data_IF_613189201247
#
_entry.id   IF_613189201247
#
_cell.length_a   1.000
_cell.length_b   1.000
_cell.length_c   1.000
_cell.angle_alpha   90.00
_cell.angle_beta   90.00
_cell.angle_gamma   90.00
#
_symmetry.space_group_name_H-M   'P 1'
#
loop_
_entity.id
_entity.type
_entity.pdbx_description
1 polymer ?
#
# COMPACT_ATOMS: atom_id res chain seq x y z
N UNK A 1 -15.38 -52.20 -27.18
CA UNK A 1 -14.51 -51.59 -26.55
C UNK A 1 -14.85 -51.16 -25.58
N UNK A 2 -14.70 -51.88 -23.83
CA UNK A 2 -14.48 -50.97 -23.13
C UNK A 2 -15.20 -49.99 -22.21
N UNK A 3 -15.99 -49.61 -22.00
CA UNK A 3 -15.97 -49.76 -20.17
C UNK A 3 -16.31 -48.08 -19.60
N UNK A 4 -16.94 -47.81 -19.16
CA UNK A 4 -17.83 -46.87 -17.99
C UNK A 4 -16.56 -46.24 -17.47
N UNK A 5 -16.73 -44.57 -16.57
CA UNK A 5 -16.87 -44.75 -15.69
C UNK A 5 -17.13 -43.17 -15.37
N UNK A 6 -18.17 -43.23 -14.83
CA UNK A 6 -19.52 -42.04 -13.71
C UNK A 6 -18.12 -41.78 -12.98
N UNK A 7 -17.99 -40.69 -12.37
CA UNK A 7 -17.49 -40.09 -11.09
C UNK A 7 -18.03 -38.41 -10.81
N UNK A 8 -19.30 -38.59 -10.45
CA UNK A 8 -19.55 -37.83 -9.24
C UNK A 8 -19.53 -38.52 -7.81
N UNK A 9 -19.56 -37.88 -6.43
CA UNK A 9 -19.44 -36.32 -6.00
C UNK A 9 -18.53 -35.93 -4.94
N UNK A 10 -17.96 -34.89 -4.70
CA UNK A 10 -16.85 -34.40 -3.62
C UNK A 10 -17.55 -33.15 -3.07
N UNK A 11 -18.35 -33.65 -1.77
CA UNK A 11 -18.85 -32.48 -0.97
C UNK A 11 -17.88 -32.00 -0.28
N UNK A 12 -17.61 -30.33 -0.50
CA UNK A 12 -16.87 -29.81 0.02
C UNK A 12 -16.62 -28.28 0.06
N UNK A 13 -17.65 -27.37 0.83
CA UNK A 13 -17.77 -26.44 1.18
C UNK A 13 -16.87 -25.29 0.49
N UNK A 14 -16.72 -25.18 -0.67
CA UNK A 14 -16.04 -23.85 -0.95
C UNK A 14 -16.87 -22.20 -1.24
N UNK A 15 -17.33 -22.18 -0.07
CA UNK A 15 -17.51 -20.42 -0.18
C UNK A 15 -16.20 -20.04 -0.59
N UNK A 16 -16.35 -19.91 -2.01
CA UNK A 16 -15.62 -19.16 -2.55
C UNK A 16 -15.64 -17.80 -1.89
N UNK A 17 -14.43 -17.69 -0.74
CA UNK A 17 -14.23 -16.29 -0.36
C UNK A 17 -13.33 -15.38 -1.49
N UNK A 18 -13.68 -14.64 -1.64
CA UNK A 18 -13.13 -13.33 -2.68
C UNK A 18 -12.28 -12.31 -2.06
N UNK A 19 -11.75 -13.56 -1.01
CA UNK A 19 -10.30 -12.60 -0.23
C UNK A 19 -9.45 -13.00 -1.35
N UNK A 20 -9.70 -12.10 -2.37
CA UNK A 20 -8.55 -11.85 -3.23
C UNK A 20 -7.52 -10.77 -2.91
N UNK A 21 -6.41 -11.76 -2.60
CA UNK A 21 -5.09 -11.83 -1.60
C UNK A 21 -4.31 -10.62 -1.87
N UNK A 22 -4.52 -9.99 -1.15
CA UNK A 22 -3.86 -8.23 -1.00
C UNK A 22 -2.65 -8.74 -0.69
N UNK A 23 -1.74 -9.48 -1.43
CA UNK A 23 -0.25 -9.56 -1.18
C UNK A 23 0.42 -8.96 -1.73
N UNK A 24 0.88 -7.70 -1.01
CA UNK A 24 1.82 -6.82 -1.74
C UNK A 24 3.26 -7.29 -0.91
N UNK A 25 4.62 -7.38 -2.10
CA UNK A 25 5.60 -7.58 -1.43
C UNK A 25 6.11 -6.49 -0.87
N UNK A 26 7.37 -6.62 0.09
CA UNK A 26 7.98 -6.00 0.64
C UNK A 26 8.54 -4.74 -0.15
N UNK A 27 8.98 -5.58 -1.24
CA UNK A 27 9.34 -4.29 -2.67
C UNK A 27 7.97 -2.71 -3.04
N UNK A 28 7.06 -4.21 -3.09
CA UNK A 28 5.81 -2.97 -3.22
C UNK A 28 5.32 -1.84 -2.12
N UNK A 29 5.96 -2.01 -0.87
CA UNK A 29 5.73 -1.42 0.14
C UNK A 29 6.48 -0.02 0.30
N UNK A 30 7.55 -0.22 -0.43
CA UNK A 30 8.17 0.97 -0.77
C UNK A 30 8.29 1.89 -1.71
N UNK A 31 8.94 2.96 -1.30
CA UNK A 31 8.65 4.33 -2.00
C UNK A 31 10.08 4.16 -2.56
N UNK A 32 9.84 3.85 -4.10
CA UNK A 32 11.21 3.99 -5.48
C UNK A 32 12.03 4.98 -5.29
N UNK A 33 11.43 6.34 -4.44
CA UNK A 33 12.64 7.43 -4.89
C UNK A 33 13.98 7.16 -3.62
N UNK A 34 13.10 6.74 -2.09
CA UNK A 34 13.85 7.09 -1.30
C UNK A 34 14.16 5.47 -0.50
N UNK A 35 13.60 4.39 -1.22
CA UNK A 35 13.82 2.96 -0.63
C UNK A 35 13.37 3.12 0.80
N UNK A 36 12.06 3.96 1.80
CA UNK A 36 11.71 3.75 2.58
C UNK A 36 10.29 3.26 2.37
N UNK A 37 9.99 2.12 3.78
CA UNK A 37 8.98 1.52 3.81
C UNK A 37 7.35 2.83 3.79
N UNK A 38 6.71 2.50 3.34
CA UNK A 38 5.17 3.48 3.34
C UNK A 38 4.79 3.22 4.45
N UNK A 39 4.12 4.09 5.28
CA UNK A 39 3.21 4.30 6.74
C UNK A 39 2.02 4.91 6.68
N UNK A 40 1.22 4.72 7.44
CA UNK A 40 -0.33 5.21 7.52
C UNK A 40 -0.15 6.85 7.84
N UNK A 41 0.85 7.16 8.39
CA UNK A 41 1.14 8.75 8.88
C UNK A 41 2.08 9.49 8.05
N UNK A 42 3.09 9.81 7.67
CA UNK A 42 4.00 10.71 7.76
C UNK A 42 4.63 10.21 6.32
N UNK A 43 4.72 8.68 5.82
CA UNK A 43 5.12 8.40 4.47
C UNK A 43 4.02 7.40 4.07
N UNK A 44 2.77 8.10 4.08
CA UNK A 44 1.66 7.30 3.18
C UNK A 44 1.88 7.58 1.22
N UNK A 45 1.75 6.65 0.88
CA UNK A 45 2.04 6.31 -0.87
C UNK A 45 0.77 7.33 -1.15
N UNK A 46 1.52 8.53 -2.14
CA UNK A 46 0.50 9.28 -2.70
C UNK A 46 0.68 8.83 -4.17
N UNK A 47 -0.09 9.31 -4.73
CA UNK A 47 -0.92 9.13 -6.12
C UNK A 47 -0.61 9.71 -6.89
N UNK A 48 0.09 10.15 -7.79
CA UNK A 48 0.34 11.04 -9.09
C UNK A 48 -0.85 10.99 -10.11
N UNK A 49 -1.17 12.24 -10.94
CA UNK A 49 -2.26 11.96 -11.80
C UNK A 49 -1.76 11.17 -12.98
N UNK A 50 -0.33 10.28 -13.18
CA UNK A 50 -0.02 8.68 -14.11
C UNK A 50 -0.27 7.99 -13.06
N UNK A 51 -0.65 7.57 -11.90
CA UNK A 51 -0.92 6.60 -10.93
C UNK A 51 0.46 6.43 -10.31
N UNK A 52 1.59 6.72 -10.99
CA UNK A 52 2.66 6.48 -10.20
C UNK A 52 2.71 6.76 -8.49
N UNK A 53 3.59 5.76 -7.77
CA UNK A 53 2.97 5.96 -6.13
C UNK A 53 4.80 6.70 -5.76
N UNK A 54 4.60 7.77 -5.01
CA UNK A 54 5.71 8.37 -4.17
C UNK A 54 5.42 8.59 -2.87
N UNK A 55 6.13 8.56 -1.57
CA UNK A 55 5.33 8.86 -0.09
C UNK A 55 5.25 10.15 -0.51
N UNK A 56 5.02 10.49 0.86
CA UNK A 56 4.42 12.18 0.89
C UNK A 56 5.74 12.73 1.59
N UNK A 57 6.74 12.28 2.01
CA UNK A 57 7.97 12.92 2.35
C UNK A 57 8.91 12.95 1.26
N UNK A 58 8.81 12.38 0.12
CA UNK A 58 9.25 12.54 -1.31
C UNK A 58 8.38 13.25 -1.66
N UNK A 59 7.55 13.43 -2.26
CA UNK A 59 6.53 14.42 -2.57
C UNK A 59 6.62 16.25 -2.04
N UNK A 60 6.71 16.18 -1.19
CA UNK A 60 7.17 17.27 -0.22
C UNK A 60 8.85 17.85 -0.54
N UNK A 61 9.95 17.04 -0.86
CA UNK A 61 10.93 17.43 -1.09
C UNK A 61 10.49 17.72 -2.95
N UNK A 62 10.19 17.39 -3.67
CA UNK A 62 9.80 17.75 -5.01
C UNK A 62 9.28 18.72 -5.02
N UNK A 63 7.94 19.27 -3.97
CA UNK A 63 7.28 20.24 -4.44
C UNK A 63 8.36 21.47 -3.80
N UNK A 64 8.69 21.05 -2.73
CA UNK A 64 10.03 22.48 -2.25
C UNK A 64 10.83 23.04 -2.94
N UNK A 65 11.11 21.91 -4.16
CA UNK A 65 12.52 22.58 -4.85
C UNK A 65 12.09 22.96 -5.95
N UNK A 66 10.70 22.85 -6.10
CA UNK A 66 9.72 23.64 -7.43
C UNK A 66 9.96 25.78 -6.81
N UNK A 67 10.87 26.12 -8.00
CA UNK A 67 10.97 27.93 -7.39
C UNK A 67 9.80 28.56 -7.71
N UNK A 68 8.80 28.34 -8.00
CA UNK A 68 7.42 28.56 -8.75
C UNK A 68 6.16 28.16 -8.49
N UNK A 69 5.25 29.01 -7.64
CA UNK A 69 3.50 28.92 -7.76
C UNK A 69 3.00 28.23 -8.95
N UNK A 70 2.28 27.97 -9.35
CA UNK A 70 1.49 27.02 -8.37
C UNK A 70 1.97 25.43 -8.86
N UNK A 71 2.39 24.63 -7.99
CA UNK A 71 3.55 23.46 -8.04
C UNK A 71 3.01 22.25 -8.78
N UNK A 72 3.10 22.30 -10.12
CA UNK A 72 3.47 21.14 -11.08
C UNK A 72 4.77 20.87 -10.86
N UNK A 73 4.30 18.87 -10.32
CA UNK A 73 5.72 18.34 -10.67
C UNK A 73 6.16 17.46 -11.77
N UNK A 74 7.05 17.29 -12.15
CA UNK A 74 7.35 16.08 -13.21
C UNK A 74 7.42 14.76 -12.16
N UNK A 75 6.33 14.09 -12.71
CA UNK A 75 6.74 12.37 -12.16
C UNK A 75 8.07 11.63 -12.49
N UNK A 76 8.97 11.02 -11.53
CA UNK A 76 10.25 10.49 -11.85
C UNK A 76 9.98 9.64 -12.41
N UNK A 77 9.63 8.94 -13.02
CA UNK A 77 9.08 7.45 -13.27
C UNK A 77 8.44 7.56 -14.93
N UNK A 78 7.70 8.73 -15.62
CA UNK A 78 7.62 8.52 -16.37
C UNK A 78 7.18 10.16 -17.03
N UNK A 79 7.69 11.21 -16.49
CA UNK A 79 7.82 12.59 -16.77
C UNK A 79 6.20 13.41 -16.85
N UNK A 80 5.41 12.34 -16.96
CA UNK A 80 3.96 13.35 -16.61
C UNK A 80 3.62 14.54 -15.43
N UNK A 81 3.00 15.26 -15.77
CA UNK A 81 3.17 16.40 -15.43
C UNK A 81 1.93 16.47 -14.41
N UNK A 82 1.90 16.78 -13.03
CA UNK A 82 0.80 16.41 -12.09
C UNK A 82 0.43 17.49 -11.21
N UNK A 83 -0.45 18.28 -11.22
CA UNK A 83 -0.69 19.56 -11.07
C UNK A 83 -1.06 19.11 -8.91
N UNK A 84 0.14 20.00 -7.93
CA UNK A 84 -0.55 19.82 -6.71
C UNK A 84 -0.84 20.91 -6.64
N UNK A 85 -2.16 20.73 -5.33
CA UNK A 85 -2.23 22.05 -5.13
C UNK A 85 -1.88 22.97 -4.25
N UNK A 86 -1.54 24.49 -4.56
CA UNK A 86 -0.91 25.19 -3.23
C UNK A 86 -0.91 25.25 -1.66
N UNK A 87 -1.77 24.45 -1.09
CA UNK A 87 -2.25 24.32 0.25
C UNK A 87 -2.31 22.72 0.22
N UNK A 88 -1.11 21.89 -0.05
CA UNK A 88 0.00 20.76 0.60
C UNK A 88 -0.41 19.40 -0.17
N UNK A 89 0.88 18.84 0.04
CA UNK A 89 1.15 17.10 -0.37
C UNK A 89 0.11 16.22 0.25
N UNK A 90 -0.79 16.75 1.14
CA UNK A 90 -1.52 15.95 2.11
C UNK A 90 -3.22 15.66 1.49
N UNK A 91 -3.34 16.29 0.77
CA UNK A 91 -4.66 16.58 -0.23
C UNK A 91 -4.11 15.59 -1.52
N UNK A 92 -3.04 14.98 -1.78
CA UNK A 92 -2.79 14.33 -2.99
C UNK A 92 -3.44 12.59 -2.40
N UNK A 93 -3.94 12.19 -3.38
CA UNK A 93 -4.85 11.06 -3.31
C UNK A 93 -3.58 9.97 -2.74
N UNK A 94 -4.16 9.22 -1.75
CA UNK A 94 -3.57 8.41 -1.40
C UNK A 94 -3.22 6.89 -1.57
N UNK A 95 -2.77 5.91 -2.00
CA UNK A 95 -3.25 4.68 -2.47
C UNK A 95 -3.66 3.90 -1.03
N UNK A 96 -5.32 3.66 -1.52
CA UNK A 96 -5.94 3.17 0.20
C UNK A 96 -5.49 2.03 -0.20
N UNK A 97 -5.19 0.84 -1.52
CA UNK A 97 -4.81 -0.59 -1.13
C UNK A 97 -3.79 -0.83 -0.33
N UNK A 98 -2.70 -0.07 -0.74
CA UNK A 98 -1.55 0.11 0.18
C UNK A 98 -1.72 0.20 1.69
N UNK A 99 -2.63 1.21 1.88
CA UNK A 99 -3.12 1.87 3.41
C UNK A 99 -3.88 0.59 4.10
N UNK A 100 -4.65 -0.11 3.55
CA UNK A 100 -5.41 -1.11 3.86
C UNK A 100 -4.24 -2.38 4.32
N UNK A 101 -3.71 -2.71 3.53
CA UNK A 101 -3.28 -3.84 4.06
C UNK A 101 -1.49 -3.43 4.89
N UNK A 102 -0.97 -1.93 5.38
CA UNK A 102 0.03 -1.60 6.26
C UNK A 102 -1.23 -1.53 7.46
N UNK A 103 -2.55 -1.17 7.02
CA UNK A 103 -3.19 -0.98 8.11
C UNK A 103 -3.48 -2.55 9.38
N UNK A 104 -3.57 -3.58 8.34
CA UNK A 104 -3.80 -4.90 8.32
C UNK A 104 -2.49 -5.54 9.50
N UNK A 105 -1.41 -4.63 8.70
CA UNK A 105 0.17 -5.10 9.60
C UNK A 105 0.41 -4.89 10.83
N UNK A 106 0.04 -3.35 10.67
CA UNK A 106 0.37 -2.64 12.33
C UNK A 106 -0.74 -3.28 13.29
N UNK A 107 -1.91 -4.02 13.46
CA UNK A 107 -2.61 -4.42 13.62
C UNK A 107 -2.32 -6.19 14.27
N UNK A 108 -1.88 -6.77 13.27
CA UNK A 108 -1.13 -8.10 13.29
C UNK A 108 0.27 -7.85 14.91
N UNK A 109 0.81 -6.89 14.43
CA UNK A 109 2.21 -6.59 15.42
C UNK A 109 1.76 -6.07 16.56
N UNK A 110 0.53 -5.54 16.74
CA UNK A 110 0.27 -4.79 18.25
C UNK A 110 -0.77 -6.02 18.49
N UNK A 111 -0.89 -6.92 18.34
CA UNK A 111 -1.74 -7.99 18.74
C UNK A 111 -0.70 -9.21 19.36
N UNK A 112 0.41 -9.06 19.10
CA UNK A 112 1.61 -10.37 19.42
C UNK A 112 2.49 -9.88 20.86
N UNK A 113 2.27 -8.88 21.72
CA UNK A 113 2.38 -8.72 23.04
C UNK A 113 2.12 -8.65 24.04
N UNK A 114 1.18 -9.71 24.56
CA UNK A 114 1.10 -10.41 25.56
C UNK A 114 1.04 -11.76 26.59
N UNK A 115 1.95 -12.22 26.90
CA UNK A 115 2.53 -13.41 27.95
C UNK A 115 4.07 -13.45 28.20
N UNK A 116 4.39 -13.51 29.49
CA UNK A 116 3.41 -13.60 30.80
C UNK A 116 3.90 -12.87 32.02
N UNK A 117 3.31 -12.74 33.02
CA UNK A 117 2.80 -13.66 33.88
C UNK A 117 4.40 -13.56 34.41
N UNK A 118 4.78 -13.41 35.52
CA UNK A 118 4.08 -13.38 37.05
C UNK A 118 4.78 -14.80 37.93
N UNK A 119 5.59 -14.48 38.90
CA UNK A 119 6.06 -14.93 40.01
C UNK A 119 7.41 -14.44 40.42
N UNK A 120 8.14 -14.37 41.60
CA UNK A 120 7.70 -14.96 42.87
C UNK A 120 8.98 -14.52 43.77
N UNK A 121 8.63 -13.92 44.77
CA UNK A 121 9.77 -14.20 46.25
C UNK A 121 8.66 -13.56 47.41
#
# INVERSE_FOLDING_TARGET
>A
MSLLKEAEPGRGTEAKTWAQSLVYTLEELECKICYNRYDTRSRKPKVLGCLHRVCAKCLKKMVDMGESSPSIICCPFCRHETYVPDEEVWLMEDDRHILAVLSCQDRARRGGGGGGGGGGG
#
